data_IF_755840096851
#
_entry.id   IF_755840096851
#
_cell.length_a   1.000
_cell.length_b   1.000
_cell.length_c   1.000
_cell.angle_alpha   90.00
_cell.angle_beta   90.00
_cell.angle_gamma   90.00
#
_symmetry.space_group_name_H-M   'P 1'
#
loop_
_entity.id
_entity.type
_entity.pdbx_description
1 polymer ?
#
# COMPACT_ATOMS: atom_id res chain seq x y z
N UNK A 1 2.18 -16.52 -15.79
CA UNK A 1 1.88 -16.33 -14.66
C UNK A 1 0.34 -15.93 -14.53
N UNK A 2 0.08 -16.83 -13.44
CA UNK A 2 -1.65 -16.14 -13.02
C UNK A 2 -1.75 -15.80 -11.53
N UNK A 3 -2.21 -14.43 -11.52
CA UNK A 3 -2.36 -13.51 -10.07
C UNK A 3 -3.85 -14.44 -9.79
N UNK A 4 -3.62 -14.90 -8.28
CA UNK A 4 -5.24 -14.90 -7.30
C UNK A 4 -4.90 -14.01 -6.01
N UNK A 5 -6.40 -13.71 -6.34
CA UNK A 5 -6.40 -12.15 -4.99
C UNK A 5 -7.54 -12.80 -4.24
N UNK A 6 -7.59 -12.71 -2.91
CA UNK A 6 -8.54 -13.14 -1.85
C UNK A 6 -8.61 -12.21 -0.57
N UNK A 7 -9.25 -12.14 -0.01
CA UNK A 7 -9.08 -11.05 1.18
C UNK A 7 -9.38 -12.18 2.10
N UNK A 8 -8.34 -12.27 3.58
CA UNK A 8 -8.00 -12.97 4.53
C UNK A 8 -7.48 -11.82 5.61
N UNK A 9 -7.77 -12.79 7.29
CA UNK A 9 -7.23 -11.89 8.18
C UNK A 9 -5.53 -12.60 8.16
N UNK A 10 -4.82 -12.22 8.72
CA UNK A 10 -3.66 -12.46 8.93
C UNK A 10 -3.82 -12.92 10.43
N UNK A 11 -3.44 -14.07 10.97
CA UNK A 11 -3.56 -14.98 12.42
C UNK A 11 -1.92 -15.08 12.58
N UNK A 12 -1.75 -15.22 13.92
CA UNK A 12 -0.12 -15.35 13.95
C UNK A 12 0.82 -15.04 12.88
N UNK A 13 1.32 -14.60 12.44
CA UNK A 13 1.50 -13.84 11.25
C UNK A 13 1.69 -14.52 9.71
N UNK A 14 0.60 -15.71 9.75
CA UNK A 14 0.29 -16.27 8.79
C UNK A 14 -0.57 -15.93 8.12
N UNK A 15 -1.02 -16.19 6.32
CA UNK A 15 -2.12 -15.60 5.52
C UNK A 15 -2.76 -17.41 5.37
N UNK A 16 -3.80 -17.43 6.02
CA UNK A 16 -4.77 -18.52 5.88
C UNK A 16 -5.60 -18.35 4.65
N UNK A 17 -4.71 -19.15 3.87
CA UNK A 17 -5.46 -19.51 2.41
C UNK A 17 -7.09 -20.17 2.65
N UNK A 18 -7.62 -19.66 2.46
CA UNK A 18 -9.05 -20.54 2.32
C UNK A 18 -9.13 -22.01 1.04
N UNK A 19 -10.53 -22.33 1.42
CA UNK A 19 -10.72 -24.00 1.00
C UNK A 19 -10.40 -23.81 -0.74
N UNK A 20 -11.41 -22.75 -1.15
CA UNK A 20 -11.54 -22.18 -2.56
C UNK A 20 -10.70 -22.40 -3.14
N UNK A 21 -9.61 -21.90 -2.79
CA UNK A 21 -8.03 -21.04 -3.26
C UNK A 21 -7.33 -22.10 -3.12
N UNK A 22 -7.10 -23.38 -1.90
CA UNK A 22 -6.33 -24.28 -2.06
C UNK A 22 -6.53 -25.40 -2.74
N UNK A 23 -7.86 -25.54 -3.33
CA UNK A 23 -7.87 -26.37 -4.59
C UNK A 23 -7.25 -25.72 -5.64
N UNK A 24 -7.19 -24.80 -5.86
CA UNK A 24 -6.52 -23.66 -7.32
C UNK A 24 -4.66 -24.34 -7.26
N UNK A 25 -4.65 -24.22 -5.69
CA UNK A 25 -2.79 -24.57 -5.54
C UNK A 25 -2.66 -26.11 -5.49
N UNK A 26 -3.77 -26.93 -5.44
CA UNK A 26 -3.14 -28.30 -5.16
C UNK A 26 -1.83 -29.05 -6.67
N UNK A 27 -2.34 -28.25 -7.74
CA UNK A 27 -1.15 -28.46 -8.87
C UNK A 27 0.52 -27.17 -8.59
N UNK A 28 0.33 -26.78 -7.55
CA UNK A 28 1.55 -26.17 -7.35
C UNK A 28 2.35 -26.04 -5.74
N UNK A 29 1.71 -27.46 -5.14
CA UNK A 29 2.20 -28.00 -4.29
C UNK A 29 3.84 -28.02 -3.72
N UNK A 30 4.79 -27.83 -5.01
CA UNK A 30 6.20 -28.01 -4.84
C UNK A 30 6.80 -26.64 -5.51
N UNK A 31 5.83 -25.38 -5.72
CA UNK A 31 6.71 -24.53 -6.58
C UNK A 31 6.85 -23.40 -5.52
N UNK A 32 7.68 -22.99 -6.20
CA UNK A 32 7.84 -21.10 -5.62
C UNK A 32 6.89 -20.75 -6.15
N UNK A 33 6.51 -19.76 -5.15
CA UNK A 33 5.68 -18.70 -5.54
C UNK A 33 5.60 -17.43 -4.76
N UNK A 34 5.34 -16.84 -5.84
CA UNK A 34 5.42 -14.86 -5.85
C UNK A 34 4.07 -14.58 -4.40
N UNK A 35 4.71 -14.29 -3.69
CA UNK A 35 3.37 -13.73 -2.61
C UNK A 35 3.27 -11.95 -2.94
N UNK A 36 1.92 -11.59 -3.13
CA UNK A 36 1.60 -9.95 -3.11
C UNK A 36 0.84 -9.70 -2.00
N UNK A 37 1.58 -9.29 -1.28
CA UNK A 37 0.51 -8.82 0.01
C UNK A 37 0.22 -7.03 0.16
N UNK A 38 -1.58 -6.44 -0.05
CA UNK A 38 -2.06 -5.50 0.06
C UNK A 38 -2.51 -5.52 1.71
N UNK A 39 -2.19 -4.54 2.36
CA UNK A 39 -2.98 -4.27 3.88
C UNK A 39 -3.32 -2.76 3.31
N UNK A 40 -4.67 -2.74 3.59
CA UNK A 40 -5.35 -1.50 4.39
C UNK A 40 -4.48 -0.54 5.16
N UNK A 41 -4.27 0.31 4.67
CA UNK A 41 -3.45 1.54 5.51
C UNK A 41 -4.55 2.04 6.68
N UNK A 42 -4.17 1.36 7.91
CA UNK A 42 -4.92 2.19 9.00
C UNK A 42 -3.76 3.12 9.69
N UNK A 43 -2.74 3.26 9.27
CA UNK A 43 -1.42 4.01 9.62
C UNK A 43 -1.62 5.73 8.91
N UNK A 44 -3.18 6.36 9.92
CA UNK A 44 -3.04 7.86 9.71
C UNK A 44 -1.99 8.69 9.17
N UNK A 45 -0.46 8.03 9.92
CA UNK A 45 0.82 8.76 10.15
C UNK A 45 1.57 8.65 8.53
N UNK A 46 0.70 7.92 7.70
CA UNK A 46 1.14 7.67 5.99
C UNK A 46 0.98 8.15 5.39
N UNK A 47 -0.66 8.54 5.35
CA UNK A 47 -1.47 9.72 4.67
C UNK A 47 -0.59 11.52 5.26
N UNK A 48 -0.55 10.93 6.28
CA UNK A 48 0.25 12.96 7.20
C UNK A 48 1.60 12.32 6.71
N UNK A 49 2.51 11.58 6.41
CA UNK A 49 3.66 12.02 5.91
C UNK A 49 3.58 12.02 4.28
N UNK A 50 2.91 11.39 3.53
CA UNK A 50 2.63 11.73 1.87
C UNK A 50 2.15 13.19 2.12
N UNK A 51 0.83 13.51 2.81
CA UNK A 51 0.83 14.76 2.61
C UNK A 51 1.84 15.46 2.95
N UNK A 52 2.60 15.66 3.39
CA UNK A 52 3.58 16.74 4.13
C UNK A 52 4.57 16.58 3.06
N UNK A 53 4.92 15.16 2.86
CA UNK A 53 6.05 15.39 2.01
C UNK A 53 5.68 16.06 0.25
N UNK A 54 4.63 16.04 -0.21
CA UNK A 54 3.67 16.74 -0.68
C UNK A 54 3.53 18.18 -0.79
N UNK A 55 3.60 18.53 0.21
CA UNK A 55 3.43 20.04 0.67
C UNK A 55 4.32 20.74 0.85
N UNK A 56 5.66 19.86 1.33
CA UNK A 56 7.08 20.53 1.43
C UNK A 56 7.97 20.38 -0.30
N UNK A 57 7.56 19.68 -0.89
CA UNK A 57 8.03 19.83 -2.26
C UNK A 57 7.06 20.56 -3.27
N UNK A 58 6.00 21.09 -3.28
CA UNK A 58 5.20 21.55 -3.92
C UNK A 58 5.52 23.31 -3.51
N UNK A 59 5.92 23.42 -2.39
CA UNK A 59 6.08 24.54 -1.89
C UNK A 59 8.00 24.87 -2.03
N UNK A 60 8.82 24.04 -2.36
CA UNK A 60 10.00 24.33 -2.32
C UNK A 60 10.20 25.09 -4.26
N UNK A 61 9.29 25.25 -4.66
CA UNK A 61 9.18 26.46 -5.69
C UNK A 61 8.52 27.50 -6.02
N UNK A 62 8.12 27.75 -4.89
CA UNK A 62 7.05 28.71 -4.53
C UNK A 62 8.38 29.52 -3.47
N UNK A 63 9.57 31.23 -4.14
CA UNK A 63 9.87 31.50 -3.43
C UNK A 63 9.07 32.81 -2.51
N UNK A 64 9.41 32.71 -0.80
CA UNK A 64 7.99 33.76 -0.17
C UNK A 64 8.43 35.37 -0.60
N UNK A 65 9.27 35.50 -1.38
CA UNK A 65 9.20 37.08 -2.66
C UNK A 65 8.43 36.86 -3.55
N UNK A 66 7.92 35.90 -4.12
CA UNK A 66 6.24 35.29 -5.22
C UNK A 66 5.11 35.36 -4.17
N UNK A 67 5.22 35.60 -3.09
CA UNK A 67 3.78 35.69 -2.54
C UNK A 67 3.47 37.17 -2.27
N UNK A 68 2.90 37.72 -3.51
CA UNK A 68 2.78 38.76 -3.88
C UNK A 68 1.21 39.19 -3.75
N UNK A 69 0.15 38.44 -3.13
CA UNK A 69 -1.03 38.36 -2.42
C UNK A 69 -0.97 37.75 -1.28
N UNK A 70 0.04 37.58 -0.56
CA UNK A 70 0.09 37.48 0.90
C UNK A 70 -0.70 39.22 1.23
N UNK A 71 -0.06 39.52 0.91
CA UNK A 71 -0.10 41.09 2.26
C UNK A 71 -1.42 42.10 1.85
N UNK A 72 -2.74 41.88 1.82
CA UNK A 72 -4.22 42.41 1.85
C UNK A 72 -4.74 42.18 3.16
#
# INVERSE_FOLDING_TARGET
>A
MRAIEFQTRLKDNQILIPDKIQSQLKGASDKDIRVMILIDDTDTDEEQMFSNMNREQFLKGYAASDSIYDTY
#
